data_IF_567755158978
#
_entry.id   IF_567755158978
#
_cell.length_a   1.000
_cell.length_b   1.000
_cell.length_c   1.000
_cell.angle_alpha   90.00
_cell.angle_beta   90.00
_cell.angle_gamma   90.00
#
_symmetry.space_group_name_H-M   'P 1'
#
loop_
_entity.id
_entity.type
_entity.pdbx_description
1 polymer ?
#
# COMPACT_ATOMS: atom_id res chain seq x y z
N UNK A 1 -22.34 -46.16 28.99
CA UNK A 1 -21.07 -45.30 28.54
C UNK A 1 -20.01 -45.63 28.68
N UNK A 2 -19.46 -45.65 27.66
CA UNK A 2 -17.89 -46.30 26.25
C UNK A 2 -16.98 -45.23 26.90
N UNK A 3 -15.98 -46.18 27.78
CA UNK A 3 -14.90 -46.08 28.45
C UNK A 3 -14.54 -45.31 26.49
N UNK A 4 -13.92 -43.96 27.12
CA UNK A 4 -13.08 -42.84 26.28
C UNK A 4 -11.83 -43.86 25.24
N UNK A 5 -11.47 -43.87 24.08
CA UNK A 5 -10.61 -44.20 23.48
C UNK A 5 -9.47 -44.31 24.59
N UNK A 6 -9.04 -43.19 25.29
CA UNK A 6 -7.84 -42.85 26.12
C UNK A 6 -8.13 -43.89 26.99
N UNK A 7 -9.07 -44.29 27.81
CA UNK A 7 -9.63 -45.12 28.74
C UNK A 7 -8.76 -46.41 28.66
N UNK A 8 -9.44 -47.29 27.13
CA UNK A 8 -9.50 -48.42 27.09
C UNK A 8 -7.37 -48.33 26.84
N UNK A 9 -6.97 -47.62 26.35
CA UNK A 9 -5.65 -47.74 25.21
C UNK A 9 -5.02 -47.33 26.98
N UNK A 10 -5.11 -46.27 28.13
CA UNK A 10 -4.66 -46.26 29.37
C UNK A 10 -4.91 -47.92 30.07
N UNK A 11 -5.76 -48.57 30.20
CA UNK A 11 -6.25 -49.81 30.70
C UNK A 11 -5.31 -50.89 29.77
N UNK A 12 -5.06 -50.90 28.38
CA UNK A 12 -4.24 -51.65 27.74
C UNK A 12 -2.82 -51.96 27.94
N UNK A 13 -2.32 -50.52 28.42
CA UNK A 13 -1.26 -49.94 28.85
C UNK A 13 -0.85 -50.69 30.11
N UNK A 14 -1.81 -50.52 31.12
CA UNK A 14 -1.62 -50.97 32.47
C UNK A 14 -1.47 -52.88 32.66
N UNK A 15 -2.44 -53.33 31.26
CA UNK A 15 -2.62 -54.63 31.93
C UNK A 15 -1.81 -55.54 30.72
N UNK A 16 -1.06 -55.12 29.86
CA UNK A 16 -0.16 -54.91 28.85
C UNK A 16 1.49 -54.92 29.78
N UNK A 17 1.45 -53.54 29.52
CA UNK A 17 2.87 -53.59 30.17
C UNK A 17 3.44 -54.42 31.44
N UNK A 18 4.29 -54.28 31.61
CA UNK A 18 5.10 -55.26 32.23
C UNK A 18 4.72 -55.67 33.90
N UNK A 19 3.83 -54.99 34.46
CA UNK A 19 3.35 -54.84 35.67
C UNK A 19 2.63 -56.33 36.10
N UNK A 20 2.29 -57.00 34.86
CA UNK A 20 1.43 -58.08 35.02
C UNK A 20 2.82 -59.26 35.54
N UNK A 21 4.21 -58.97 35.08
CA UNK A 21 4.93 -60.06 35.53
C UNK A 21 5.52 -60.47 36.81
N UNK A 22 5.46 -59.28 37.28
CA UNK A 22 6.12 -58.87 38.53
C UNK A 22 5.28 -59.42 39.62
N UNK A 23 3.98 -59.14 39.76
CA UNK A 23 2.78 -59.82 40.63
C UNK A 23 3.10 -61.24 40.40
N UNK A 24 3.02 -61.99 39.55
CA UNK A 24 3.15 -63.50 39.24
C UNK A 24 4.10 -63.63 39.91
N UNK A 25 5.56 -63.20 39.90
CA UNK A 25 7.07 -63.55 40.35
C UNK A 25 6.89 -63.77 41.73
N UNK A 26 6.59 -62.26 42.25
CA UNK A 26 6.10 -62.46 43.89
C UNK A 26 5.17 -63.36 44.52
N UNK A 27 4.20 -63.94 43.64
CA UNK A 27 3.38 -64.70 43.87
C UNK A 27 4.03 -65.90 44.39
N UNK A 28 4.86 -66.25 43.39
CA UNK A 28 5.21 -67.49 42.98
C UNK A 28 6.64 -67.75 43.76
N UNK A 29 7.51 -67.11 44.08
CA UNK A 29 7.95 -66.62 45.26
C UNK A 29 7.53 -66.95 46.68
N UNK A 30 6.49 -66.34 47.14
CA UNK A 30 5.83 -66.38 48.26
C UNK A 30 5.35 -67.75 48.32
N UNK A 31 4.68 -68.71 47.32
CA UNK A 31 4.46 -70.08 47.07
C UNK A 31 5.62 -70.96 47.45
N UNK A 32 6.25 -70.74 46.91
CA UNK A 32 7.86 -71.27 47.03
C UNK A 32 8.31 -71.25 48.21
N UNK A 33 8.67 -69.99 49.43
CA UNK A 33 8.82 -69.94 50.61
C UNK A 33 7.86 -70.60 51.58
N UNK A 34 6.59 -70.31 51.73
CA UNK A 34 5.38 -71.20 52.34
C UNK A 34 6.08 -72.84 51.68
N UNK A 35 5.68 -73.06 50.93
CA UNK A 35 6.24 -74.85 50.62
C UNK A 35 7.55 -75.38 51.44
N UNK A 36 8.65 -74.61 51.35
CA UNK A 36 10.27 -74.93 51.88
C UNK A 36 9.69 -74.71 53.29
N UNK A 37 9.19 -73.78 54.06
CA UNK A 37 8.77 -73.94 55.40
C UNK A 37 7.87 -75.25 55.83
N UNK A 38 7.57 -75.72 54.81
CA UNK A 38 6.33 -76.89 55.48
C UNK A 38 6.50 -78.42 55.04
N UNK A 39 7.40 -78.65 54.33
CA UNK A 39 8.35 -79.56 53.93
C UNK A 39 9.78 -80.20 54.65
N UNK A 40 9.56 -81.07 54.91
CA UNK A 40 10.11 -82.03 55.54
C UNK A 40 11.83 -82.26 54.18
N UNK A 41 12.62 -81.62 53.77
CA UNK A 41 13.52 -81.66 52.52
C UNK A 41 14.78 -82.08 53.03
N UNK A 42 15.76 -82.43 52.13
CA UNK A 42 16.76 -82.83 52.82
C UNK A 42 17.68 -81.57 52.73
N UNK A 43 19.14 -81.31 53.67
CA UNK A 43 19.60 -80.18 53.67
C UNK A 43 20.38 -79.82 52.52
N UNK A 44 20.83 -80.58 51.19
CA UNK A 44 20.58 -80.35 50.19
C UNK A 44 19.46 -79.75 48.76
N UNK A 45 18.57 -80.33 48.99
CA UNK A 45 17.05 -80.07 48.49
C UNK A 45 17.11 -78.30 49.15
N UNK A 46 16.69 -77.90 50.93
CA UNK A 46 17.14 -77.08 51.45
C UNK A 46 17.79 -75.85 50.68
N UNK A 47 19.03 -76.38 49.97
CA UNK A 47 20.16 -75.24 50.00
C UNK A 47 19.38 -74.65 48.43
N UNK A 48 19.41 -75.33 47.72
CA UNK A 48 18.57 -75.43 46.03
C UNK A 48 17.73 -75.04 46.36
N UNK A 49 16.48 -75.29 47.23
CA UNK A 49 15.36 -74.33 46.73
C UNK A 49 15.80 -72.53 47.67
N UNK A 50 16.29 -72.60 48.70
CA UNK A 50 16.87 -71.10 48.93
C UNK A 50 17.45 -70.31 47.98
N UNK A 51 18.70 -70.66 47.32
CA UNK A 51 19.53 -69.96 46.31
C UNK A 51 18.27 -69.82 45.11
N UNK A 52 17.61 -70.81 44.53
CA UNK A 52 16.16 -70.38 43.78
C UNK A 52 15.48 -69.27 44.52
N UNK A 53 15.13 -69.32 45.48
CA UNK A 53 14.27 -68.11 45.86
C UNK A 53 15.14 -67.10 45.92
N UNK A 54 16.55 -66.52 46.43
CA UNK A 54 17.68 -65.65 46.41
C UNK A 54 17.09 -65.23 44.44
N UNK A 55 17.51 -66.13 43.76
CA UNK A 55 17.53 -65.56 42.64
C UNK A 55 16.21 -64.88 41.75
N UNK A 56 14.59 -65.37 42.50
CA UNK A 56 13.82 -64.57 42.29
C UNK A 56 13.47 -63.73 42.86
N UNK A 57 14.09 -63.19 44.00
CA UNK A 57 13.99 -61.94 44.53
C UNK A 57 15.07 -60.62 43.53
N UNK A 58 16.21 -60.94 43.89
CA UNK A 58 17.13 -60.30 42.65
C UNK A 58 16.24 -60.00 41.49
N UNK A 59 15.96 -60.73 40.54
CA UNK A 59 15.01 -60.43 39.46
C UNK A 59 13.71 -59.86 39.39
N UNK A 60 13.35 -59.99 40.95
CA UNK A 60 12.37 -58.93 41.22
C UNK A 60 12.58 -57.38 41.34
N UNK A 61 14.02 -57.20 42.15
CA UNK A 61 14.56 -56.00 42.61
C UNK A 61 14.74 -55.33 40.94
N UNK A 62 15.78 -56.17 40.25
CA UNK A 62 16.20 -55.54 38.92
C UNK A 62 15.07 -55.14 38.69
N UNK A 63 13.53 -55.77 38.04
CA UNK A 63 12.81 -55.43 37.78
C UNK A 63 12.48 -53.86 37.91
N UNK A 64 11.99 -53.98 39.46
CA UNK A 64 11.60 -52.51 40.00
C UNK A 64 12.63 -51.04 39.84
N UNK A 65 13.83 -51.72 39.75
CA UNK A 65 14.63 -50.71 39.54
C UNK A 65 14.22 -49.93 38.23
N UNK A 66 14.17 -50.90 37.22
CA UNK A 66 14.61 -50.85 35.79
C UNK A 66 13.26 -49.70 35.62
N UNK A 67 11.86 -50.41 36.14
CA UNK A 67 10.46 -49.32 36.16
C UNK A 67 10.43 -48.02 36.44
N UNK A 68 12.05 -47.60 37.62
CA UNK A 68 11.76 -46.67 38.45
C UNK A 68 12.33 -45.61 37.56
N UNK A 69 13.49 -46.49 36.63
CA UNK A 69 14.47 -45.65 35.74
C UNK A 69 13.60 -45.07 34.49
N UNK A 70 12.88 -46.06 34.24
CA UNK A 70 11.91 -45.99 32.78
C UNK A 70 10.74 -44.70 33.36
N UNK A 71 10.61 -44.91 34.17
CA UNK A 71 9.20 -43.62 35.11
C UNK A 71 10.04 -42.60 35.07
N UNK A 72 11.16 -42.42 35.19
CA UNK A 72 12.13 -40.99 35.40
C UNK A 72 12.67 -39.99 34.00
N UNK A 73 12.90 -41.35 33.31
CA UNK A 73 12.77 -40.91 31.52
C UNK A 73 11.48 -40.26 30.93
N UNK A 74 10.50 -41.04 31.18
CA UNK A 74 9.63 -40.84 30.68
C UNK A 74 9.15 -39.02 31.42
N UNK A 75 9.17 -39.09 32.65
CA UNK A 75 8.87 -37.49 33.02
C UNK A 75 9.74 -36.55 32.57
N UNK A 76 11.33 -36.82 32.16
CA UNK A 76 11.84 -35.94 31.31
C UNK A 76 11.42 -35.78 29.96
N UNK A 77 11.09 -36.68 29.23
CA UNK A 77 10.41 -36.79 27.64
C UNK A 77 8.88 -35.69 27.85
N UNK A 78 8.55 -36.20 28.64
CA UNK A 78 6.96 -35.32 29.27
C UNK A 78 7.19 -33.87 29.06
N UNK A 79 8.23 -33.26 30.46
CA UNK A 79 8.93 -31.92 30.18
C UNK A 79 9.36 -31.47 28.74
N UNK A 80 10.25 -32.24 27.99
CA UNK A 80 10.81 -32.02 26.59
C UNK A 80 9.44 -31.54 25.73
N UNK A 81 8.57 -32.69 26.01
CA UNK A 81 7.25 -32.45 25.15
C UNK A 81 6.88 -31.17 24.89
N UNK A 82 6.50 -30.90 26.35
CA UNK A 82 6.11 -29.51 26.82
C UNK A 82 6.80 -28.15 26.16
N UNK A 83 8.08 -28.27 26.89
CA UNK A 83 8.98 -27.32 26.24
C UNK A 83 9.11 -26.75 23.88
N UNK A 84 8.75 -28.21 23.73
CA UNK A 84 8.77 -28.08 22.19
C UNK A 84 7.65 -27.54 21.71
N UNK A 85 6.29 -27.97 22.35
CA UNK A 85 5.34 -27.55 22.16
C UNK A 85 4.65 -26.11 22.38
N UNK A 86 5.30 -25.37 23.69
CA UNK A 86 5.51 -23.82 23.72
C UNK A 86 6.54 -23.50 22.69
N UNK A 87 7.38 -24.36 22.26
CA UNK A 87 8.33 -23.09 21.29
C UNK A 87 7.81 -23.22 20.22
N UNK A 88 7.02 -24.26 19.43
CA UNK A 88 6.29 -24.34 18.21
C UNK A 88 5.42 -23.68 18.29
N UNK A 89 4.43 -23.49 19.19
CA UNK A 89 3.37 -22.34 19.99
C UNK A 89 3.72 -20.85 19.84
N UNK A 90 5.07 -20.54 20.06
CA UNK A 90 5.20 -19.30 19.81
C UNK A 90 6.03 -18.62 18.34
N UNK A 91 6.46 -19.93 17.42
CA UNK A 91 7.09 -19.92 16.46
C UNK A 91 5.61 -19.66 15.48
N UNK A 92 4.70 -20.48 15.49
CA UNK A 92 3.33 -20.12 15.14
C UNK A 92 3.26 -18.51 14.89
N UNK A 93 3.47 -18.06 16.03
CA UNK A 93 2.64 -16.95 16.31
C UNK A 93 3.42 -15.99 15.87
N UNK A 94 5.06 -15.43 15.97
CA UNK A 94 5.57 -15.11 15.18
C UNK A 94 6.17 -14.70 14.03
N UNK A 95 5.32 -16.40 13.08
CA UNK A 95 5.37 -16.53 12.12
C UNK A 95 4.37 -15.48 11.31
N UNK A 96 2.70 -15.54 12.27
CA UNK A 96 2.03 -14.96 12.05
C UNK A 96 1.46 -13.74 12.07
N UNK A 97 2.58 -12.89 13.00
CA UNK A 97 3.27 -11.81 12.50
C UNK A 97 3.94 -10.98 11.57
N UNK A 98 4.73 -11.97 11.10
CA UNK A 98 5.73 -11.41 10.14
C UNK A 98 4.63 -11.25 8.46
N UNK A 99 3.70 -12.61 8.98
CA UNK A 99 2.65 -12.69 7.49
C UNK A 99 2.12 -11.16 7.58
N UNK A 100 1.71 -10.98 8.40
CA UNK A 100 0.61 -9.85 8.73
C UNK A 100 1.57 -8.24 8.36
N UNK A 101 2.91 -8.03 8.91
CA UNK A 101 3.61 -7.51 8.68
C UNK A 101 4.24 -6.96 6.96
N UNK A 102 4.31 -8.00 6.68
CA UNK A 102 4.43 -8.25 5.23
C UNK A 102 3.43 -7.98 4.32
N UNK A 103 1.84 -8.40 4.92
CA UNK A 103 0.79 -7.99 4.34
C UNK A 103 0.86 -6.26 4.28
N UNK A 104 0.88 -5.91 5.34
CA UNK A 104 0.99 -4.19 5.19
C UNK A 104 1.78 -3.30 4.50
N UNK A 105 2.96 -4.07 4.45
CA UNK A 105 4.22 -3.69 3.66
C UNK A 105 4.19 -3.52 2.21
N UNK A 106 2.71 -4.68 1.87
CA UNK A 106 2.98 -4.89 0.25
C UNK A 106 1.60 -4.41 -0.21
N UNK A 107 0.45 -3.77 0.83
CA UNK A 107 -0.03 -2.75 0.56
C UNK A 107 0.36 -1.47 0.24
N UNK A 108 0.88 -1.03 1.26
CA UNK A 108 1.48 0.44 1.30
C UNK A 108 2.61 0.31 -0.11
N UNK A 109 3.47 -0.52 -0.62
CA UNK A 109 4.26 -0.99 -1.44
C UNK A 109 3.39 -0.58 -2.95
N UNK A 110 1.86 -1.57 -2.73
CA UNK A 110 0.89 -1.00 -4.04
C UNK A 110 0.63 0.45 -3.73
N UNK A 111 0.07 0.95 -3.28
CA UNK A 111 0.01 2.36 -3.17
C UNK A 111 0.86 2.95 -3.86
N UNK A 112 2.26 3.14 -3.14
CA UNK A 112 3.25 4.15 -3.71
C UNK A 112 3.61 3.61 -5.02
N UNK A 113 3.21 2.26 -5.50
CA UNK A 113 3.19 2.28 -6.61
C UNK A 113 2.02 2.65 -7.72
N UNK A 114 0.92 2.50 -6.97
CA UNK A 114 -0.11 3.53 -8.03
C UNK A 114 0.17 4.49 -8.08
N UNK A 115 0.25 5.88 -6.93
CA UNK A 115 0.37 6.56 -6.64
C UNK A 115 2.07 7.70 -8.16
N UNK A 116 2.90 6.52 -8.36
CA UNK A 116 4.38 6.81 -8.99
C UNK A 116 3.37 6.38 -10.58
N UNK A 117 2.45 5.61 -10.80
CA UNK A 117 2.22 5.11 -12.04
C UNK A 117 1.10 6.38 -12.70
N UNK A 118 0.31 7.29 -11.57
CA UNK A 118 -0.39 8.11 -11.63
C UNK A 118 0.30 9.80 -12.10
N UNK A 119 1.11 9.62 -11.48
CA UNK A 119 2.58 10.85 -11.62
C UNK A 119 2.73 10.59 -12.89
N UNK A 120 3.49 9.22 -13.11
CA UNK A 120 3.80 9.52 -14.95
C UNK A 120 2.68 9.42 -15.98
N UNK A 121 1.98 9.48 -15.51
CA UNK A 121 0.41 9.45 -16.86
C UNK A 121 0.29 11.04 -17.08
N UNK A 122 0.08 11.72 -15.44
CA UNK A 122 0.56 12.71 -15.61
C UNK A 122 1.27 13.66 -16.48
N UNK A 123 2.67 13.52 -15.88
CA UNK A 123 3.45 13.71 -16.53
C UNK A 123 3.97 13.44 -18.39
N UNK A 124 3.47 12.84 -18.87
CA UNK A 124 3.33 12.41 -20.11
C UNK A 124 2.27 12.97 -20.75
N UNK A 125 0.96 13.75 -19.75
CA UNK A 125 0.33 14.42 -20.11
C UNK A 125 0.76 16.05 -20.51
N UNK A 126 1.53 16.37 -19.40
CA UNK A 126 2.42 17.80 -19.04
C UNK A 126 3.39 17.92 -20.31
N UNK A 127 4.26 16.94 -20.53
CA UNK A 127 5.05 16.83 -21.76
C UNK A 127 4.82 16.90 -23.13
N UNK A 128 3.14 16.92 -23.18
CA UNK A 128 2.31 16.94 -24.69
C UNK A 128 2.34 18.73 -25.41
N UNK A 129 2.44 19.51 -23.75
CA UNK A 129 2.19 20.84 -23.58
C UNK A 129 3.62 21.27 -23.94
N UNK A 130 3.95 22.75 -24.80
CA UNK A 130 4.65 23.40 -24.96
C UNK A 130 5.96 23.65 -24.04
N UNK A 131 6.57 23.95 -23.90
CA UNK A 131 7.71 24.04 -22.41
C UNK A 131 7.14 25.80 -21.62
N UNK A 132 7.26 25.68 -20.82
CA UNK A 132 6.31 26.73 -20.13
C UNK A 132 7.62 28.40 -20.47
N UNK A 133 8.71 27.91 -20.35
CA UNK A 133 9.72 29.16 -20.53
C UNK A 133 9.99 29.61 -22.19
N UNK A 134 9.34 28.62 -22.95
CA UNK A 134 9.07 28.77 -24.30
C UNK A 134 8.10 30.26 -24.90
N UNK A 135 6.63 29.32 -23.80
CA UNK A 135 5.76 29.77 -24.13
C UNK A 135 5.73 31.38 -23.41
N UNK A 136 6.47 31.43 -22.33
CA UNK A 136 6.24 32.70 -21.34
C UNK A 136 7.44 33.79 -22.38
N UNK A 137 8.56 33.59 -22.88
CA UNK A 137 9.21 34.45 -23.60
C UNK A 137 8.40 34.99 -25.19
N UNK A 138 7.56 33.73 -26.11
CA UNK A 138 6.65 34.24 -26.86
C UNK A 138 5.92 35.20 -26.15
N UNK A 139 4.97 34.90 -25.14
CA UNK A 139 4.15 36.03 -24.82
C UNK A 139 4.60 37.33 -24.58
N UNK A 140 5.86 37.35 -24.21
CA UNK A 140 6.71 38.62 -23.73
C UNK A 140 7.22 39.42 -25.09
N UNK A 141 7.22 38.84 -26.01
CA UNK A 141 7.54 39.17 -27.84
C UNK A 141 6.45 39.86 -27.95
N UNK A 142 5.21 39.12 -27.83
CA UNK A 142 4.03 39.36 -28.22
C UNK A 142 3.58 41.07 -27.77
N UNK A 143 3.61 40.77 -26.35
CA UNK A 143 3.52 42.11 -25.72
C UNK A 143 4.54 42.89 -26.14
N UNK A 144 5.70 42.80 -26.39
CA UNK A 144 6.42 44.16 -26.90
C UNK A 144 5.69 44.46 -28.53
N UNK A 145 5.27 43.42 -29.02
CA UNK A 145 5.22 43.84 -30.59
C UNK A 145 3.88 45.09 -30.65
N UNK A 146 3.08 44.23 -29.85
CA UNK A 146 1.87 45.02 -29.54
C UNK A 146 1.98 46.37 -28.54
N UNK A 147 2.68 46.41 -27.90
CA UNK A 147 3.31 47.76 -27.95
C UNK A 147 3.61 48.71 -28.08
N UNK A 148 4.52 48.10 -29.72
CA UNK A 148 5.04 49.01 -30.94
C UNK A 148 3.81 49.26 -31.63
N UNK A 149 2.84 48.28 -31.88
CA UNK A 149 2.06 48.63 -32.81
C UNK A 149 1.00 50.06 -32.20
N UNK A 150 0.87 49.76 -30.99
CA UNK A 150 0.10 50.82 -30.41
C UNK A 150 0.38 52.23 -30.38
N UNK A 151 1.55 51.91 -29.99
CA UNK A 151 2.72 53.26 -30.22
C UNK A 151 2.21 53.85 -31.69
N UNK A 152 2.57 52.77 -32.37
CA UNK A 152 2.58 53.44 -34.26
C UNK A 152 1.27 53.79 -34.48
N UNK A 153 0.15 52.98 -33.74
CA UNK A 153 -1.05 53.80 -34.18
C UNK A 153 -1.50 55.05 -33.44
N UNK A 154 -1.33 54.90 -32.51
CA UNK A 154 -1.15 56.75 -31.73
C UNK A 154 -0.57 57.37 -32.28
N UNK A 155 0.60 57.48 -32.99
CA UNK A 155 1.35 58.52 -33.96
C UNK A 155 0.72 58.84 -35.50
N UNK A 156 0.38 57.54 -36.02
CA UNK A 156 -0.78 57.76 -37.04
C UNK A 156 -2.14 58.42 -37.14
N UNK A 157 -2.66 58.37 -35.86
CA UNK A 157 -3.83 58.98 -35.52
C UNK A 157 -3.77 60.16 -35.26
N UNK A 158 -2.98 60.85 -34.31
CA UNK A 158 -2.33 62.39 -34.05
C UNK A 158 -1.98 62.62 -35.90
N UNK A 159 -0.99 62.05 -36.33
CA UNK A 159 -0.43 62.72 -38.05
C UNK A 159 -2.10 62.72 -38.81
N UNK A 160 -2.70 61.90 -38.61
CA UNK A 160 -4.20 62.05 -39.63
C UNK A 160 -4.98 63.44 -38.70
N UNK A 161 -4.89 63.40 -37.55
CA UNK A 161 -5.61 64.61 -36.67
C UNK A 161 -5.02 65.75 -36.83
N UNK A 162 -3.64 65.73 -37.29
CA UNK A 162 -2.86 67.54 -37.84
C UNK A 162 -3.20 67.26 -39.49
N UNK A 163 -3.21 66.60 -40.21
CA UNK A 163 -3.59 66.87 -41.20
C UNK A 163 -5.26 67.22 -41.42
N UNK A 164 -5.97 66.65 -40.70
CA UNK A 164 -7.63 67.16 -40.83
C UNK A 164 -7.64 68.46 -40.10
N UNK A 165 -7.27 69.02 -39.29
CA UNK A 165 -6.58 70.57 -39.04
C UNK A 165 -5.97 71.14 -39.79
N UNK A 166 -5.16 70.58 -40.76
CA UNK A 166 -4.22 72.06 -41.70
C UNK A 166 -5.23 71.26 -42.76
N UNK A 167 -6.35 70.84 -43.31
CA UNK A 167 -7.44 70.53 -44.06
C UNK A 167 -8.42 71.56 -43.86
N UNK A 168 -8.49 71.82 -42.85
CA UNK A 168 -9.57 72.72 -41.96
C UNK A 168 -9.45 74.00 -42.36
N UNK A 169 -8.06 74.40 -41.92
CA UNK A 169 -7.65 75.64 -42.56
C UNK A 169 -7.44 76.10 -43.56
N UNK A 170 -6.55 75.23 -44.45
CA UNK A 170 -6.94 75.28 -45.90
C UNK A 170 -8.80 76.01 -46.52
N UNK A 171 -9.34 74.73 -46.55
CA UNK A 171 -11.09 74.97 -46.26
C UNK A 171 -11.43 76.58 -46.01
N UNK A 172 -10.77 76.86 -45.10
CA UNK A 172 -10.91 78.22 -43.99
C UNK A 172 -10.43 79.60 -45.08
N UNK A 173 -9.49 79.30 -45.61
CA UNK A 173 -8.48 79.90 -46.50
C UNK A 173 -9.63 80.29 -47.97
N UNK A 174 -9.90 78.83 -47.83
CA UNK A 174 -10.53 78.98 -49.52
C UNK A 174 -11.76 79.79 -49.46
N UNK A 175 -12.18 79.60 -48.50
CA UNK A 175 -13.43 80.16 -48.12
C UNK A 175 -13.70 81.73 -47.80
N UNK A 176 -12.62 82.11 -46.71
CA UNK A 176 -12.38 84.01 -46.81
C UNK A 176 -11.60 84.00 -48.02
N UNK A 177 -10.87 83.77 -49.61
CA UNK A 177 -10.95 84.15 -50.38
C UNK A 177 -12.01 84.28 -51.46
N UNK A 178 -12.82 83.27 -50.83
CA UNK A 178 -14.34 83.41 -51.55
C UNK A 178 -15.20 84.36 -51.20
N UNK A 179 -14.67 85.02 -50.01
CA UNK A 179 -15.19 85.97 -49.55
C UNK A 179 -14.74 87.32 -50.13
N UNK A 180 -13.69 87.46 -50.24
CA UNK A 180 -13.06 88.39 -50.49
C UNK A 180 -13.22 88.86 -52.40
N UNK A 181 -13.32 87.46 -53.01
CA UNK A 181 -13.73 87.20 -54.59
C UNK A 181 -15.43 87.99 -54.36
N UNK A 182 -16.11 87.20 -53.66
CA UNK A 182 -17.60 87.96 -53.32
C UNK A 182 -17.81 89.77 -52.53
N UNK A 183 -16.45 90.12 -52.13
CA UNK A 183 -16.53 91.23 -52.14
C UNK A 183 -15.83 92.58 -52.93
N UNK A 184 -15.13 91.81 -53.93
CA UNK A 184 -14.49 92.12 -54.97
C UNK A 184 -14.83 92.97 -56.61
N UNK A 185 -15.91 91.60 -56.26
CA UNK A 185 -17.19 92.04 -57.13
C UNK A 185 -18.58 92.46 -56.33
N UNK A 186 -18.66 94.16 -56.47
CA UNK A 186 -19.77 94.57 -56.15
C UNK A 186 -20.80 95.57 -57.54
N UNK A 187 -21.92 95.07 -57.45
CA UNK A 187 -22.75 94.00 -57.43
C UNK A 187 -23.64 93.67 -58.43
N UNK A 188 -23.98 92.22 -58.42
CA UNK A 188 -24.93 92.09 -59.05
C UNK A 188 -25.87 90.43 -58.52
N UNK A 189 -26.98 91.33 -58.13
CA UNK A 189 -27.99 90.17 -57.29
C UNK A 189 -28.37 89.29 -58.31
N UNK A 190 -28.06 87.83 -58.04
CA UNK A 190 -29.42 87.40 -57.78
C UNK A 190 -29.27 85.96 -57.40
N UNK A 191 -29.99 86.15 -55.72
CA UNK A 191 -31.08 84.81 -55.71
C UNK A 191 -30.41 83.20 -55.57
N UNK A 192 -30.36 82.53 -54.45
CA UNK A 192 -31.25 81.66 -53.83
C UNK A 192 -32.08 80.85 -54.99
N UNK A 193 -32.03 79.73 -54.72
CA UNK A 193 -32.02 78.64 -53.37
C UNK A 193 -32.32 77.41 -54.27
N UNK A 194 -31.47 76.27 -53.51
CA UNK A 194 -32.04 74.56 -53.40
C UNK A 194 -31.34 73.82 -54.68
N UNK A 195 -30.91 72.81 -54.44
CA UNK A 195 -31.26 71.81 -53.67
C UNK A 195 -29.39 70.86 -53.77
N UNK A 196 -29.27 69.94 -52.84
CA UNK A 196 -28.78 68.42 -52.82
C UNK A 196 -27.80 68.18 -53.85
N UNK A 197 -26.68 67.75 -53.33
CA UNK A 197 -25.92 66.16 -54.35
C UNK A 197 -25.32 66.46 -52.90
N UNK A 198 -25.04 65.01 -52.44
CA UNK A 198 -23.80 64.37 -51.76
C UNK A 198 -23.25 64.42 -50.40
N UNK A 199 -24.62 62.98 -49.50
CA UNK A 199 -23.42 62.30 -48.70
C UNK A 199 -23.93 61.13 -49.10
N UNK A 200 -22.91 60.65 -49.54
CA UNK A 200 -22.56 58.91 -49.41
C UNK A 200 -22.83 58.27 -48.13
N UNK A 201 -23.87 57.23 -47.87
CA UNK A 201 -24.06 55.94 -46.86
C UNK A 201 -23.22 55.02 -47.47
N UNK A 202 -21.98 54.87 -47.42
CA UNK A 202 -21.78 53.62 -47.62
C UNK A 202 -21.37 52.77 -46.17
N UNK A 203 -22.65 52.33 -45.41
CA UNK A 203 -22.62 51.55 -44.48
C UNK A 203 -22.17 50.14 -45.48
N UNK A 204 -20.83 49.62 -44.66
CA UNK A 204 -20.30 47.91 -44.66
C UNK A 204 -20.34 47.50 -43.46
N UNK A 205 -21.19 47.54 -42.49
CA UNK A 205 -21.13 46.58 -41.33
C UNK A 205 -20.60 45.06 -42.11
N UNK A 206 -19.37 44.64 -41.18
CA UNK A 206 -18.17 44.32 -41.18
C UNK A 206 -18.85 43.10 -40.17
N UNK A 207 -20.07 42.27 -40.11
CA UNK A 207 -20.03 41.69 -38.87
C UNK A 207 -19.06 40.46 -38.80
N UNK A 208 -18.11 40.63 -37.66
CA UNK A 208 -17.60 39.17 -37.17
C UNK A 208 -18.01 38.62 -36.09
N UNK A 209 -18.05 37.14 -36.62
CA UNK A 209 -18.11 36.24 -35.86
C UNK A 209 -16.85 35.51 -34.70
#
# INVERSE_FOLDING_TARGET
MMATDEEVIRKRLLIEGESGGDDRRISNLLKTFVKWCHTDQTKEECTVTYQKMLMMLCQVDFATERTQLIHQMNIREMSNYEELYSTIERNIKDAHQQINACKTELSDAKRERKNRQEYDTLAKVIQKQPDRKETLNKLQELDKDLGELNSTKESLEQKLEDRKKQFHVLISAIHELQRILDTDDGPQKLNTTSDSMMSESMDTSLTDK
#
